data_IF_591160432909
#
_entry.id   IF_591160432909
#
_cell.length_a   1.000
_cell.length_b   1.000
_cell.length_c   1.000
_cell.angle_alpha   90.00
_cell.angle_beta   90.00
_cell.angle_gamma   90.00
#
_symmetry.space_group_name_H-M   'P 1'
#
loop_
_entity.id
_entity.type
_entity.pdbx_description
1 polymer ?
#
# COMPACT_ATOMS: atom_id res chain seq x y z
N UNK A 1 -21.35 13.31 -23.09
CA UNK A 1 -21.48 12.08 -23.52
C UNK A 1 -20.77 11.13 -22.56
N UNK A 2 -20.48 11.25 -21.00
CA UNK A 2 -21.25 10.38 -20.76
C UNK A 2 -21.84 8.82 -20.85
N UNK A 3 -20.56 8.34 -20.57
CA UNK A 3 -20.86 6.76 -20.14
C UNK A 3 -19.68 5.91 -19.43
N UNK A 4 -20.02 5.29 -18.27
CA UNK A 4 -20.83 4.99 -17.46
C UNK A 4 -20.66 4.02 -16.52
N UNK A 5 -20.86 4.24 -15.41
CA UNK A 5 -20.07 3.24 -14.25
C UNK A 5 -19.42 1.95 -14.86
N UNK A 6 -18.70 1.84 -13.78
CA UNK A 6 -18.09 -0.11 -13.78
C UNK A 6 -17.58 0.32 -12.49
N UNK A 7 -18.54 -0.14 -11.74
CA UNK A 7 -18.15 -0.71 -9.98
C UNK A 7 -17.94 -2.47 -10.53
N UNK A 8 -16.69 -2.43 -10.70
CA UNK A 8 -16.57 -3.92 -10.90
C UNK A 8 -14.94 -3.94 -10.27
N UNK A 9 -15.06 -3.91 -8.90
CA UNK A 9 -13.65 -4.63 -8.08
C UNK A 9 -13.57 -6.04 -7.74
N UNK A 10 -14.05 -6.88 -8.75
CA UNK A 10 -13.18 -8.41 -8.28
C UNK A 10 -11.82 -8.69 -9.42
N UNK A 11 -11.51 -8.63 -10.36
CA UNK A 11 -10.25 -9.10 -11.16
C UNK A 11 -8.95 -8.56 -10.66
N UNK A 12 -8.35 -7.76 -9.58
CA UNK A 12 -7.22 -7.34 -9.62
C UNK A 12 -6.59 -8.26 -8.30
N UNK A 13 -7.52 -8.15 -7.41
CA UNK A 13 -6.96 -9.35 -6.21
C UNK A 13 -6.56 -10.49 -6.33
N UNK A 14 -7.19 -10.90 -7.28
CA UNK A 14 -6.86 -12.83 -7.94
C UNK A 14 -5.41 -12.29 -8.23
N UNK A 15 -5.45 -11.59 -9.54
CA UNK A 15 -3.58 -11.05 -9.84
C UNK A 15 -2.82 -10.89 -9.02
N UNK A 16 -2.98 -10.31 -7.44
CA UNK A 16 -1.66 -10.31 -6.81
C UNK A 16 -1.74 -11.55 -5.72
N UNK A 17 -2.71 -12.09 -5.98
CA UNK A 17 -3.03 -13.27 -5.10
C UNK A 17 -2.43 -14.40 -5.93
N UNK A 18 -2.30 -14.51 -7.26
CA UNK A 18 -2.05 -15.66 -8.39
C UNK A 18 -0.23 -15.18 -8.34
N UNK A 19 0.28 -13.93 -8.34
CA UNK A 19 1.64 -13.23 -8.35
C UNK A 19 2.13 -13.70 -7.28
N UNK A 20 1.67 -13.44 -5.97
CA UNK A 20 2.19 -13.83 -4.59
C UNK A 20 2.74 -15.69 -4.51
N UNK A 21 1.18 -16.49 -5.20
CA UNK A 21 1.64 -17.90 -5.31
C UNK A 21 2.79 -18.41 -6.51
N UNK A 22 2.76 -18.06 -7.03
CA UNK A 22 4.24 -18.10 -8.00
C UNK A 22 5.63 -17.46 -7.70
N UNK A 23 5.27 -16.01 -6.92
CA UNK A 23 6.65 -15.88 -6.62
C UNK A 23 6.87 -16.80 -5.32
N UNK A 24 5.94 -16.88 -4.21
CA UNK A 24 6.38 -18.62 -3.61
C UNK A 24 6.91 -19.83 -3.95
N UNK A 25 6.23 -19.87 -5.28
CA UNK A 25 6.40 -21.32 -5.77
C UNK A 25 7.93 -20.91 -5.89
N UNK A 26 8.49 -19.82 -7.00
CA UNK A 26 9.86 -19.88 -7.59
C UNK A 26 10.81 -19.69 -6.56
N UNK A 27 10.64 -18.80 -5.49
CA UNK A 27 11.51 -18.75 -4.04
C UNK A 27 11.60 -20.01 -3.33
N UNK A 28 10.73 -21.04 -3.38
CA UNK A 28 10.70 -22.21 -2.64
C UNK A 28 11.78 -23.45 -3.71
N UNK A 29 11.15 -23.17 -4.95
CA UNK A 29 11.89 -23.89 -6.25
C UNK A 29 13.80 -23.08 -6.19
N UNK A 30 13.99 -22.02 -5.31
CA UNK A 30 15.45 -21.38 -5.39
C UNK A 30 16.00 -22.31 -4.05
N UNK A 31 14.66 -21.94 -3.15
CA UNK A 31 15.83 -22.48 -1.53
C UNK A 31 16.11 -23.92 -1.85
N UNK A 32 15.52 -24.88 -2.77
CA UNK A 32 15.85 -26.26 -2.99
C UNK A 32 16.88 -26.43 -4.21
N UNK A 33 17.26 -25.66 -5.37
CA UNK A 33 18.32 -25.51 -6.01
C UNK A 33 19.40 -25.44 -5.19
N UNK A 34 19.34 -24.28 -3.75
CA UNK A 34 20.25 -24.03 -3.05
C UNK A 34 20.57 -25.12 -2.36
N UNK A 35 19.48 -25.97 -1.74
CA UNK A 35 19.98 -27.01 -1.10
C UNK A 35 20.43 -28.11 -1.86
N UNK A 36 19.96 -28.33 -3.00
CA UNK A 36 20.08 -29.28 -3.70
C UNK A 36 21.66 -29.18 -4.30
N UNK A 37 22.21 -28.10 -4.70
CA UNK A 37 23.53 -27.67 -5.39
C UNK A 37 24.76 -28.42 -4.31
N UNK A 38 24.44 -27.63 -3.85
CA UNK A 38 25.62 -28.30 -1.95
C UNK A 38 25.47 -29.12 -1.37
N UNK A 39 24.45 -29.58 -1.15
CA UNK A 39 24.74 -31.67 -0.86
C UNK A 39 25.05 -31.91 -1.43
N UNK A 40 25.13 -32.29 -2.56
CA UNK A 40 25.98 -33.17 -3.92
C UNK A 40 27.48 -32.60 -3.35
N UNK A 41 28.04 -31.71 -2.88
CA UNK A 41 29.25 -31.52 -2.90
C UNK A 41 29.58 -31.36 -1.51
N UNK A 42 28.94 -31.40 -0.47
CA UNK A 42 28.96 -31.47 1.10
C UNK A 42 28.98 -32.58 1.82
N UNK A 43 28.57 -33.56 0.91
CA UNK A 43 28.76 -35.27 0.96
C UNK A 43 30.31 -35.49 1.25
N UNK A 44 30.66 -34.92 0.73
CA UNK A 44 32.31 -35.19 0.42
C UNK A 44 33.20 -34.90 1.45
N UNK A 45 32.84 -34.03 2.44
CA UNK A 45 33.57 -33.15 3.32
C UNK A 45 33.80 -33.77 5.02
N UNK A 46 31.76 -34.13 5.66
CA UNK A 46 31.55 -34.52 6.43
C UNK A 46 29.62 -34.84 6.35
N UNK A 47 29.49 -35.72 7.25
CA UNK A 47 28.39 -36.61 6.84
C UNK A 47 27.79 -35.80 7.60
N UNK A 48 27.42 -34.80 8.56
CA UNK A 48 26.37 -34.34 9.25
C UNK A 48 26.15 -32.94 8.75
N UNK A 49 27.08 -32.30 7.72
CA UNK A 49 27.04 -30.84 7.49
C UNK A 49 25.80 -30.98 6.35
N UNK A 50 25.43 -31.99 5.34
CA UNK A 50 24.00 -31.48 4.82
C UNK A 50 22.85 -31.53 5.59
N UNK A 51 22.77 -32.50 6.89
CA UNK A 51 21.75 -32.59 7.69
C UNK A 51 21.29 -30.87 9.07
N UNK A 52 22.58 -30.12 8.93
CA UNK A 52 22.23 -29.26 9.53
C UNK A 52 21.98 -28.08 8.47
N UNK A 53 22.91 -27.85 7.18
CA UNK A 53 22.24 -27.40 6.24
C UNK A 53 21.13 -27.38 5.57
N UNK A 54 20.20 -28.72 5.30
CA UNK A 54 18.59 -29.01 5.58
C UNK A 54 17.74 -28.39 6.61
N UNK A 55 18.27 -28.56 7.55
CA UNK A 55 17.41 -27.74 8.86
C UNK A 55 17.55 -26.61 8.68
N UNK A 56 18.31 -25.66 8.08
CA UNK A 56 18.36 -24.38 7.96
C UNK A 56 17.67 -24.10 7.01
N UNK A 57 17.33 -24.55 6.14
CA UNK A 57 16.91 -24.20 4.42
C UNK A 57 15.31 -24.61 4.75
N UNK A 58 15.47 -25.68 5.53
CA UNK A 58 13.80 -25.92 5.88
C UNK A 58 12.98 -24.94 6.47
N UNK A 59 14.00 -24.79 7.77
CA UNK A 59 13.19 -23.38 8.61
C UNK A 59 13.44 -22.37 7.55
N UNK A 60 13.90 -21.92 6.71
CA UNK A 60 13.62 -20.82 5.91
C UNK A 60 12.41 -20.98 4.72
N UNK A 61 12.53 -21.98 4.56
CA UNK A 61 11.58 -22.72 3.75
C UNK A 61 10.06 -21.86 4.11
N UNK A 62 9.97 -23.06 5.48
CA UNK A 62 8.70 -23.31 5.96
C UNK A 62 8.32 -21.88 6.58
N UNK A 63 9.41 -21.46 7.17
CA UNK A 63 8.99 -19.61 7.43
C UNK A 63 8.20 -18.88 6.11
N UNK A 64 9.05 -19.11 4.74
CA UNK A 64 8.74 -18.46 3.65
C UNK A 64 7.26 -18.84 3.31
N UNK A 65 7.11 -20.11 3.34
CA UNK A 65 5.82 -21.25 3.33
C UNK A 65 4.51 -20.49 4.01
N UNK A 66 4.68 -20.19 5.44
CA UNK A 66 4.00 -20.20 6.75
C UNK A 66 3.37 -18.42 6.51
N UNK A 67 4.43 -17.41 5.69
CA UNK A 67 4.21 -16.29 5.60
C UNK A 67 2.94 -16.13 4.48
N UNK A 68 3.42 -16.93 3.79
CA UNK A 68 2.47 -16.77 2.46
C UNK A 68 1.31 -17.03 2.83
N UNK A 69 1.36 -18.68 3.66
CA UNK A 69 -0.22 -18.91 3.66
C UNK A 69 -0.67 -18.35 4.96
N UNK A 70 -0.33 -17.21 5.76
CA UNK A 70 -0.88 -16.36 6.47
C UNK A 70 -1.18 -14.97 6.13
N UNK A 71 -0.83 -14.62 4.39
CA UNK A 71 -1.22 -13.24 4.25
C UNK A 71 -2.16 -13.97 3.14
N UNK A 72 -2.39 -15.06 2.56
CA UNK A 72 -3.23 -15.40 1.77
C UNK A 72 -4.51 -15.80 2.14
N UNK A 73 -4.42 -16.69 3.41
CA UNK A 73 -5.40 -16.85 4.70
C UNK A 73 -5.71 -15.42 5.41
N UNK A 74 -5.33 -14.26 5.66
CA UNK A 74 -5.99 -12.91 5.82
C UNK A 74 -6.35 -12.69 4.64
N UNK A 75 -5.95 -12.47 3.40
CA UNK A 75 -6.95 -12.00 2.75
C UNK A 75 -7.69 -12.66 2.17
N UNK A 76 -7.83 -13.45 2.15
CA UNK A 76 -8.91 -14.55 1.97
C UNK A 76 -10.35 -14.13 2.94
N UNK A 77 -9.93 -14.46 4.12
CA UNK A 77 -10.85 -15.14 5.51
C UNK A 77 -11.05 -13.27 5.70
N UNK A 78 -10.75 -12.13 5.36
CA UNK A 78 -10.96 -10.70 5.57
C UNK A 78 -10.71 -10.84 7.16
N UNK A 79 -10.00 -11.21 8.40
CA UNK A 79 -10.10 -11.23 9.51
C UNK A 79 -8.67 -10.82 9.85
N UNK A 80 -8.66 -9.92 10.59
CA UNK A 80 -6.92 -9.88 11.19
C UNK A 80 -6.79 -10.56 12.45
N UNK A 81 -5.76 -11.10 12.62
CA UNK A 81 -5.32 -11.85 14.18
C UNK A 81 -4.46 -10.86 14.28
N UNK A 82 -4.32 -10.67 15.87
CA UNK A 82 -3.81 -9.50 16.15
C UNK A 82 -2.03 -9.67 16.34
N UNK A 83 -1.86 -11.14 16.30
CA UNK A 83 -0.35 -11.46 15.99
C UNK A 83 0.02 -11.22 14.91
N UNK A 84 -0.92 -11.13 13.74
CA UNK A 84 -0.13 -11.19 12.45
C UNK A 84 0.11 -9.85 11.64
N UNK A 85 -0.19 -8.71 13.04
CA UNK A 85 0.29 -7.58 12.43
C UNK A 85 1.58 -7.19 11.96
N UNK A 86 2.48 -7.96 13.06
CA UNK A 86 4.44 -7.57 13.00
C UNK A 86 5.05 -8.66 11.63
N UNK A 87 3.99 -9.30 11.36
CA UNK A 87 4.66 -10.11 10.58
C UNK A 87 3.88 -9.80 9.37
N UNK A 88 2.87 -9.38 9.02
CA UNK A 88 2.77 -8.60 7.76
C UNK A 88 3.19 -7.24 7.34
N UNK A 89 4.09 -6.87 8.05
CA UNK A 89 4.55 -5.56 8.09
C UNK A 89 6.35 -5.87 7.35
N UNK A 90 6.25 -7.10 7.73
CA UNK A 90 7.42 -7.72 7.14
C UNK A 90 7.49 -8.33 6.12
N UNK A 91 6.54 -8.79 5.61
CA UNK A 91 5.84 -9.73 5.12
C UNK A 91 5.77 -8.16 3.64
N UNK A 92 5.21 -7.69 3.95
CA UNK A 92 4.78 -6.10 2.84
C UNK A 92 6.43 -5.82 2.34
N UNK A 93 7.45 -5.25 3.11
CA UNK A 93 8.52 -4.77 3.20
C UNK A 93 9.53 -5.85 2.25
N UNK A 94 9.52 -6.76 2.69
CA UNK A 94 10.48 -7.84 1.40
C UNK A 94 9.64 -8.47 0.42
N UNK A 95 8.42 -8.69 0.37
CA UNK A 95 7.82 -9.52 -0.43
C UNK A 95 7.51 -8.86 -2.12
N UNK A 96 6.91 -7.32 -1.51
CA UNK A 96 6.39 -7.14 -2.39
C UNK A 96 7.81 -6.07 -3.92
N UNK A 97 9.03 -6.17 -3.10
CA UNK A 97 10.21 -5.89 -4.06
C UNK A 97 10.05 -7.32 -5.05
N UNK A 98 10.58 -8.36 -4.52
CA UNK A 98 10.20 -9.86 -4.95
C UNK A 98 8.80 -9.14 -6.20
N UNK A 99 7.82 -9.42 -5.61
CA UNK A 99 6.67 -9.59 -6.43
C UNK A 99 6.66 -8.65 -7.84
N UNK A 100 7.38 -7.27 -7.49
CA UNK A 100 7.54 -6.36 -8.46
C UNK A 100 8.55 -6.78 -9.30
N UNK A 101 9.81 -7.38 -9.19
CA UNK A 101 10.66 -8.25 -9.69
C UNK A 101 10.33 -8.96 -10.74
N UNK A 102 9.71 -10.23 -10.21
CA UNK A 102 9.00 -11.20 -11.05
C UNK A 102 7.57 -10.76 -11.83
N UNK A 103 6.97 -9.72 -10.97
CA UNK A 103 5.83 -9.70 -12.41
C UNK A 103 6.64 -8.96 -13.37
N UNK A 104 7.58 -8.11 -13.37
CA UNK A 104 8.20 -7.33 -14.78
C UNK A 104 8.55 -8.42 -15.49
N UNK A 105 9.43 -9.46 -14.87
CA UNK A 105 10.16 -10.36 -16.13
C UNK A 105 8.84 -11.33 -16.59
N UNK A 106 7.36 -11.47 -16.06
CA UNK A 106 6.02 -11.50 -16.78
C UNK A 106 5.50 -10.75 -17.84
N UNK A 107 5.88 -9.38 -17.90
CA UNK A 107 5.68 -8.65 -18.34
C UNK A 107 4.05 -7.71 -17.56
N UNK A 108 3.93 -7.48 -16.45
CA UNK A 108 3.06 -7.24 -15.96
C UNK A 108 3.95 -5.55 -15.40
N UNK A 109 2.87 -4.86 -15.77
CA UNK A 109 3.42 -3.03 -14.95
C UNK A 109 4.01 -3.09 -13.45
N UNK A 110 4.68 -2.51 -13.63
CA UNK A 110 5.09 -2.18 -11.77
C UNK A 110 4.31 -1.31 -11.18
N UNK A 111 3.53 -0.73 -11.87
CA UNK A 111 2.06 -0.11 -11.56
C UNK A 111 0.85 -0.52 -11.19
N UNK A 112 0.15 -1.64 -12.22
CA UNK A 112 -0.56 -2.59 -12.05
C UNK A 112 -0.30 -3.29 -10.60
N UNK A 113 0.76 -3.83 -10.59
CA UNK A 113 0.94 -4.40 -8.99
C UNK A 113 1.05 -3.27 -7.88
N UNK A 114 1.61 -2.61 -7.80
CA UNK A 114 1.36 -1.44 -6.57
C UNK A 114 -0.44 -1.02 -6.61
N UNK A 115 -1.00 -0.81 -7.78
CA UNK A 115 -2.54 -0.47 -7.45
C UNK A 115 -2.98 -1.46 -7.11
N UNK A 116 -2.66 -2.96 -7.41
CA UNK A 116 -3.20 -4.51 -6.51
C UNK A 116 -3.03 -4.39 -5.45
N UNK A 117 -2.05 -4.07 -4.51
CA UNK A 117 -1.18 -3.51 -3.27
C UNK A 117 -1.91 -2.84 -2.49
N UNK A 118 -2.21 -1.06 -2.89
CA UNK A 118 -3.19 -0.39 -2.33
C UNK A 118 -4.54 -0.83 -2.27
N UNK A 119 -4.86 -1.32 -3.71
CA UNK A 119 -6.60 -2.35 -3.59
C UNK A 119 -6.64 -3.30 -2.29
N UNK A 120 -5.68 -4.11 -1.81
CA UNK A 120 -5.71 -5.22 -1.15
C UNK A 120 -5.25 -4.36 0.45
N UNK A 121 -4.72 -3.80 0.56
CA UNK A 121 -4.02 -2.48 1.84
C UNK A 121 -5.90 -2.45 2.23
N UNK A 122 -6.28 -1.42 1.27
CA UNK A 122 -7.62 -0.70 2.05
C UNK A 122 -8.72 -1.80 2.00
N UNK A 123 -9.20 -2.70 1.52
CA UNK A 123 -9.93 -3.90 1.70
C UNK A 123 -9.74 -4.30 3.49
N UNK A 124 -8.50 -4.60 3.24
CA UNK A 124 -8.02 -4.87 4.98
C UNK A 124 -8.10 -4.08 6.19
N UNK A 125 -7.88 -2.69 5.64
CA UNK A 125 -8.06 -1.99 6.84
C UNK A 125 -9.57 -1.49 6.98
N UNK A 126 -10.32 -1.70 5.54
CA UNK A 126 -11.83 -1.65 6.04
C UNK A 126 -12.30 -2.63 6.61
N UNK A 127 -11.34 -4.01 6.46
CA UNK A 127 -12.68 -5.30 7.28
C UNK A 127 -12.30 -4.88 8.64
N UNK A 128 -11.64 -4.24 9.08
CA UNK A 128 -11.34 -4.11 10.42
C UNK A 128 -12.26 -3.38 11.18
N UNK A 129 -13.12 -2.68 10.65
CA UNK A 129 -14.47 -1.77 10.70
C UNK A 129 -14.05 -0.73 11.76
N UNK A 130 -12.86 -0.20 11.77
CA UNK A 130 -12.26 0.83 12.83
C UNK A 130 -13.22 2.04 12.35
N UNK A 131 -13.82 2.51 13.86
CA UNK A 131 -14.12 3.76 13.80
C UNK A 131 -13.59 4.71 14.62
N UNK A 132 -13.09 5.70 13.67
CA UNK A 132 -12.31 6.73 14.70
C UNK A 132 -13.39 8.32 14.27
N UNK A 133 -12.44 8.80 15.71
CA UNK A 133 -13.43 10.55 16.06
C UNK A 133 -12.67 11.20 14.73
N UNK A 134 -13.46 12.41 14.31
CA UNK A 134 -12.18 13.30 13.26
C UNK A 134 -11.11 13.38 13.21
N UNK A 135 -11.24 14.07 14.85
CA UNK A 135 -10.05 14.28 15.02
C UNK A 135 -8.12 13.69 15.32
N UNK A 136 -9.03 12.40 15.05
CA UNK A 136 -7.70 11.50 14.80
C UNK A 136 -7.99 10.90 13.65
N UNK A 137 -8.24 11.75 12.35
CA UNK A 137 -8.15 11.11 10.95
C UNK A 137 -7.19 12.25 10.44
N UNK A 138 -6.64 11.95 9.58
CA UNK A 138 -5.69 12.68 8.78
C UNK A 138 -5.48 12.69 7.28
N UNK A 139 -6.01 13.36 6.82
CA UNK A 139 -5.97 13.24 4.87
C UNK A 139 -4.56 14.09 4.82
N UNK A 140 -3.85 12.85 3.91
CA UNK A 140 -2.79 13.64 3.10
C UNK A 140 -2.82 13.90 1.60
N UNK A 141 -2.98 15.04 1.33
CA UNK A 141 -2.74 15.23 0.14
C UNK A 141 -1.25 15.30 -0.71
N UNK A 142 -1.17 14.95 -2.12
CA UNK A 142 0.51 15.43 -2.62
C UNK A 142 -0.16 16.46 -3.20
N UNK A 143 0.73 17.73 -3.48
CA UNK A 143 1.54 18.98 -3.76
C UNK A 143 0.56 19.10 -5.77
N UNK A 144 1.00 17.86 -6.38
CA UNK A 144 0.59 17.47 -7.55
C UNK A 144 -1.06 17.50 -7.95
N UNK A 145 -1.53 17.99 -6.88
CA UNK A 145 -3.45 17.91 -7.18
C UNK A 145 -3.48 19.62 -7.63
N UNK A 146 -2.90 20.44 -6.86
CA UNK A 146 -2.43 21.94 -7.30
C UNK A 146 -2.06 21.84 -8.66
N UNK A 147 -2.23 22.95 -9.42
CA UNK A 147 -2.08 23.21 -10.60
C UNK A 147 -1.04 23.87 -10.32
N UNK A 148 0.07 23.59 -11.59
CA UNK A 148 1.07 23.79 -11.44
C UNK A 148 1.45 25.76 -11.74
N UNK A 149 0.61 26.64 -12.09
CA UNK A 149 0.82 28.27 -12.20
C UNK A 149 -0.24 28.49 -11.23
N UNK A 150 -0.62 27.74 -9.81
CA UNK A 150 -0.83 28.51 -9.21
C UNK A 150 -0.09 29.39 -7.99
N UNK A 151 -0.62 30.72 -8.09
CA UNK A 151 0.17 32.64 -7.41
C UNK A 151 0.19 32.03 -5.79
N UNK A 152 -0.54 30.49 -5.62
CA UNK A 152 -0.37 30.72 -3.73
C UNK A 152 -0.15 29.41 -3.82
N UNK A 153 1.59 28.54 -3.22
CA UNK A 153 1.83 27.12 -3.07
C UNK A 153 1.24 26.70 -1.85
N UNK A 154 0.31 25.68 -1.84
CA UNK A 154 -0.69 25.25 -0.32
C UNK A 154 0.86 24.34 -0.19
N UNK A 155 1.35 24.25 1.41
CA UNK A 155 2.33 23.27 1.75
C UNK A 155 1.74 23.28 3.18
N UNK A 156 1.44 22.08 3.71
CA UNK A 156 1.39 22.08 5.22
C UNK A 156 -0.29 22.49 5.15
N UNK A 157 -0.79 23.09 5.50
CA UNK A 157 -1.79 23.91 5.42
C UNK A 157 -3.10 23.40 4.17
N UNK A 158 -4.05 23.07 3.95
CA UNK A 158 -5.09 23.74 3.28
C UNK A 158 -5.54 24.79 3.13
N UNK A 159 -5.82 25.50 4.37
CA UNK A 159 -6.29 26.61 4.67
C UNK A 159 -5.97 27.68 4.00
N UNK A 160 -4.60 27.58 3.76
CA UNK A 160 -3.84 28.98 2.83
C UNK A 160 -4.89 28.92 1.22
N UNK A 161 -5.48 27.79 0.91
CA UNK A 161 -5.77 27.94 -0.11
C UNK A 161 -7.22 29.27 -0.20
N UNK A 162 -6.84 29.90 -1.55
CA UNK A 162 -8.29 31.20 -1.56
C UNK A 162 -9.53 30.36 -2.17
N UNK A 163 -9.41 29.07 -2.80
CA UNK A 163 -10.43 27.96 -3.05
C UNK A 163 -11.14 28.94 -4.31
N UNK A 164 -10.05 29.33 -5.51
CA UNK A 164 -10.61 29.71 -6.62
C UNK A 164 -11.09 28.45 -7.55
N UNK A 165 -11.83 27.30 -7.03
CA UNK A 165 -11.86 26.50 -8.06
C UNK A 165 -11.22 25.88 -8.78
N UNK A 166 -9.97 25.98 -9.67
CA UNK A 166 -9.50 25.82 -10.46
C UNK A 166 -8.77 24.11 -10.54
N UNK A 167 -8.78 23.72 -9.24
CA UNK A 167 -8.30 22.36 -8.33
C UNK A 167 -8.97 21.81 -7.57
N UNK A 168 -9.14 20.53 -7.16
CA UNK A 168 -9.90 19.59 -6.64
C UNK A 168 -9.30 19.99 -5.13
N UNK A 169 -8.63 20.67 -4.91
CA UNK A 169 -8.03 21.33 -3.22
C UNK A 169 -9.30 21.60 -2.95
N UNK A 170 -10.00 22.86 -3.62
CA UNK A 170 -11.46 23.28 -2.84
C UNK A 170 -12.33 21.89 -2.60
N UNK A 171 -12.61 21.36 -3.48
CA UNK A 171 -13.61 20.37 -2.76
C UNK A 171 -13.13 19.22 -1.49
N UNK A 172 -11.72 19.34 -1.80
CA UNK A 172 -11.05 18.92 -0.08
C UNK A 172 -10.97 18.88 0.61
N UNK A 173 -10.76 21.04 0.48
CA UNK A 173 -11.19 21.87 1.56
C UNK A 173 -12.37 21.91 2.70
N UNK A 174 -13.34 22.12 1.62
CA UNK A 174 -15.01 21.84 2.02
C UNK A 174 -15.29 20.50 2.47
N UNK A 175 -14.48 19.26 2.17
CA UNK A 175 -15.05 18.10 2.50
C UNK A 175 -14.06 17.81 4.01
N UNK A 176 -13.33 18.94 4.29
CA UNK A 176 -12.35 18.83 5.38
C UNK A 176 -13.07 19.75 6.75
N UNK A 177 -13.70 20.68 5.97
CA UNK A 177 -14.79 21.60 7.20
C UNK A 177 -15.83 20.91 7.40
N UNK A 178 -16.41 20.30 6.47
CA UNK A 178 -17.67 19.09 6.81
C UNK A 178 -17.69 18.32 7.29
N UNK A 179 -16.64 17.68 7.67
CA UNK A 179 -16.35 16.50 8.68
C UNK A 179 -15.75 17.19 9.24
N UNK A 180 -14.93 18.15 9.70
CA UNK A 180 -14.25 18.44 10.66
C UNK A 180 -12.78 17.80 11.12
N UNK A 181 -11.96 17.33 9.98
CA UNK A 181 -11.15 16.82 9.70
C UNK A 181 -9.75 16.96 9.53
N UNK A 182 -8.51 17.16 9.93
CA UNK A 182 -7.44 17.81 9.70
C UNK A 182 -6.82 16.90 8.18
N UNK A 183 -6.46 17.75 7.36
CA UNK A 183 -5.78 17.82 5.76
C UNK A 183 -4.75 18.55 5.84
N UNK A 184 -3.72 17.83 4.78
CA UNK A 184 -2.35 18.10 5.26
C UNK A 184 -2.16 18.37 3.77
N UNK A 185 -1.11 19.17 3.03
CA UNK A 185 -0.69 18.69 1.70
C UNK A 185 1.14 18.97 1.96
N UNK A 186 1.20 17.37 1.58
CA UNK A 186 2.63 17.07 1.50
C UNK A 186 3.62 16.74 -0.02
N UNK A 187 4.67 17.52 -0.19
CA UNK A 187 5.63 18.05 -0.99
C UNK A 187 6.47 16.40 -1.45
N UNK A 188 6.01 15.52 -0.35
CA UNK A 188 6.95 14.08 -0.79
C UNK A 188 6.91 13.26 0.68
N UNK A 189 7.26 11.92 0.55
CA UNK A 189 7.37 10.96 1.82
C UNK A 189 8.21 11.83 2.86
N UNK A 190 8.68 12.42 2.92
CA UNK A 190 9.77 13.11 4.10
C UNK A 190 8.64 14.27 4.60
N UNK A 191 7.65 15.07 4.11
CA UNK A 191 7.24 16.14 5.45
C UNK A 191 5.61 15.09 5.31
N UNK A 192 5.38 14.29 4.18
CA UNK A 192 4.30 13.36 5.18
C UNK A 192 4.32 12.38 6.27
N UNK A 193 5.90 12.18 6.42
CA UNK A 193 6.71 11.95 7.71
C UNK A 193 5.98 12.44 8.62
N UNK A 194 6.84 13.66 8.92
CA UNK A 194 6.74 14.67 9.60
C UNK A 194 5.19 15.13 10.19
N UNK A 195 4.04 15.31 9.01
CA UNK A 195 3.06 15.90 9.71
C UNK A 195 2.21 14.42 10.25
N UNK A 196 2.61 12.92 9.79
CA UNK A 196 1.91 12.28 11.07
C UNK A 196 2.72 12.13 12.31
N UNK A 197 3.98 11.85 12.59
CA UNK A 197 4.85 11.96 13.46
C UNK A 197 4.31 13.31 14.39
N UNK A 198 3.81 14.66 14.05
CA UNK A 198 3.40 16.22 14.46
C UNK A 198 1.41 15.65 14.99
N UNK A 199 0.81 15.15 14.32
CA UNK A 199 0.03 15.06 14.46
C UNK A 199 -0.55 13.83 15.00
N UNK A 200 0.06 12.82 15.32
CA UNK A 200 -0.16 11.67 15.23
C UNK A 200 -1.73 11.09 15.41
N UNK A 201 -2.07 11.11 14.27
CA UNK A 201 -3.38 10.30 14.00
C UNK A 201 -4.02 8.75 14.21
N UNK A 202 -4.73 8.32 14.27
CA UNK A 202 -4.91 7.09 14.41
C UNK A 202 -5.46 6.39 12.90
N UNK A 203 -5.69 7.05 11.50
CA UNK A 203 -5.57 6.80 10.47
C UNK A 203 -5.63 7.54 9.66
N UNK A 204 -5.23 7.60 8.93
CA UNK A 204 -4.31 8.52 7.57
C UNK A 204 -5.31 7.72 6.20
N UNK A 205 -6.14 8.38 5.68
CA UNK A 205 -6.31 8.71 4.00
C UNK A 205 -5.80 9.68 3.25
N UNK A 206 -4.69 9.11 2.56
CA UNK A 206 -3.93 9.30 1.51
C UNK A 206 -4.47 8.98 0.23
N UNK A 207 -3.69 10.15 -0.44
CA UNK A 207 -3.94 10.73 -1.71
C UNK A 207 -2.61 10.45 -2.53
N UNK A 208 -2.47 9.59 -3.31
CA UNK A 208 -0.82 9.91 -4.35
C UNK A 208 -1.11 8.82 -5.52
N UNK A 209 0.19 8.91 -6.32
CA UNK A 209 0.00 7.72 -7.11
C UNK A 209 0.96 5.99 -6.42
N UNK A 210 0.74 5.53 -7.21
CA UNK A 210 0.55 4.11 -7.27
C UNK A 210 2.08 4.02 -6.32
N UNK A 211 3.02 4.48 -6.40
CA UNK A 211 4.73 4.53 -6.35
C UNK A 211 4.67 5.01 -4.53
N UNK A 212 4.14 6.43 -4.58
CA UNK A 212 4.13 7.17 -3.72
C UNK A 212 3.20 6.54 -2.41
N UNK A 213 2.37 6.09 -2.61
CA UNK A 213 1.24 5.20 -1.87
C UNK A 213 2.17 3.75 -1.35
N UNK A 214 2.11 3.22 -2.14
CA UNK A 214 2.93 1.85 -1.86
C UNK A 214 4.09 2.15 -0.57
N UNK A 215 5.11 3.27 -1.24
CA UNK A 215 5.95 3.75 -0.40
C UNK A 215 5.28 4.26 1.13
N UNK A 216 4.47 4.77 1.03
CA UNK A 216 4.12 5.80 2.41
C UNK A 216 2.88 4.09 3.21
N UNK A 217 2.31 3.52 2.62
CA UNK A 217 1.61 2.51 3.25
C UNK A 217 2.96 1.48 4.12
N UNK A 218 3.73 1.14 3.40
CA UNK A 218 5.44 0.71 4.11
C UNK A 218 5.92 1.13 5.25
N UNK A 219 5.78 2.71 5.10
CA UNK A 219 6.73 3.03 5.87
C UNK A 219 6.16 3.82 7.30
N UNK A 220 4.76 3.65 7.22
CA UNK A 220 3.73 4.20 8.25
C UNK A 220 3.13 3.02 8.64
N UNK A 221 3.60 1.94 8.49
CA UNK A 221 3.35 0.54 9.17
C UNK A 221 3.72 0.51 10.79
N UNK A 222 2.82 0.26 11.75
CA UNK A 222 1.68 -0.01 11.83
C UNK A 222 0.42 1.07 11.85
N UNK A 223 0.58 1.86 11.11
CA UNK A 223 -0.67 3.02 11.35
C UNK A 223 -1.58 2.78 9.79
N UNK A 224 -2.94 2.48 10.43
CA UNK A 224 -3.69 2.08 9.24
C UNK A 224 -3.80 3.35 8.18
N UNK A 225 -3.79 3.14 6.96
CA UNK A 225 -4.18 4.40 5.92
C UNK A 225 -4.53 3.28 5.26
N UNK A 226 -5.27 4.18 4.49
CA UNK A 226 -6.67 4.51 2.91
C UNK A 226 -5.94 5.14 2.30
N UNK A 227 -5.77 4.25 0.70
CA UNK A 227 -4.97 4.77 0.13
C UNK A 227 -6.29 4.90 -0.97
N UNK A 228 -6.05 6.39 -1.81
CA UNK A 228 -7.08 7.00 -3.34
C UNK A 228 -5.89 6.99 -4.06
N UNK A 229 -6.21 6.66 -4.97
CA UNK A 229 -5.38 6.86 -6.26
C UNK A 229 -5.55 8.21 -6.70
N UNK A 230 -4.79 8.99 -7.63
CA UNK A 230 -4.57 10.09 -8.12
C UNK A 230 -4.67 9.65 -9.68
N UNK A 231 -5.35 10.73 -10.62
CA UNK A 231 -5.29 9.99 -12.24
C UNK A 231 -4.25 11.25 -12.55
N UNK A 232 -3.85 11.04 -13.39
CA UNK A 232 -2.49 11.74 -14.02
C UNK A 232 -2.83 12.10 -15.96
N UNK A 233 -3.88 13.13 -16.21
CA UNK A 233 -3.92 13.46 -17.58
C UNK A 233 -3.19 14.17 -17.72
N UNK A 234 -2.01 14.99 -17.50
CA UNK A 234 -0.99 15.43 -17.78
C UNK A 234 0.32 14.44 -17.43
N UNK A 235 0.85 13.77 -17.20
CA UNK A 235 1.93 12.97 -17.06
C UNK A 235 1.85 12.61 -15.55
N UNK A 236 3.34 12.53 -15.04
CA UNK A 236 3.17 12.26 -13.46
C UNK A 236 3.89 13.06 -13.49
N UNK A 237 2.93 13.73 -11.69
CA UNK A 237 3.34 14.57 -10.71
C UNK A 237 2.83 15.85 -11.86
N UNK A 238 1.94 15.95 -12.30
CA UNK A 238 2.16 17.39 -12.96
C UNK A 238 0.25 17.48 -13.23
N UNK A 239 -1.01 18.52 -12.52
CA UNK A 239 -2.10 18.63 -12.53
C UNK A 239 -2.27 17.73 -12.76
N UNK A 240 -2.28 16.68 -11.32
CA UNK A 240 -3.26 15.52 -11.03
C UNK A 240 -4.56 15.59 -10.89
N UNK A 241 -5.25 15.31 -10.94
CA UNK A 241 -7.24 14.81 -10.03
C UNK A 241 -7.03 14.18 -9.02
N UNK A 242 -8.37 13.92 -8.52
CA UNK A 242 -8.88 13.29 -7.22
C UNK A 242 -10.29 13.12 -7.31
N UNK A 243 -10.78 12.01 -7.57
CA UNK A 243 -11.78 11.91 -7.52
C UNK A 243 -12.23 12.11 -5.54
N UNK A 244 -13.24 13.12 -5.23
CA UNK A 244 -13.84 13.81 -4.17
C UNK A 244 -14.26 12.62 -3.23
N UNK A 245 -15.50 12.25 -4.40
CA UNK A 245 -16.48 11.14 -3.94
C UNK A 245 -15.87 10.10 -3.33
N UNK A 246 -14.55 9.38 -3.47
CA UNK A 246 -14.54 8.43 -3.41
C UNK A 246 -13.52 8.50 -1.94
N UNK A 247 -12.62 9.87 -1.52
CA UNK A 247 -12.59 10.21 -0.72
C UNK A 247 -13.44 10.23 0.58
N UNK A 248 -14.65 10.54 0.06
CA UNK A 248 -15.83 10.77 1.27
C UNK A 248 -16.53 9.55 1.59
N UNK A 249 -16.27 8.99 0.55
CA UNK A 249 -16.72 7.11 0.66
C UNK A 249 -15.47 6.84 1.63
N UNK A 250 -14.73 6.77 1.71
CA UNK A 250 -13.74 6.21 2.55
C UNK A 250 -13.87 6.49 4.04
N UNK A 251 -14.29 8.42 4.22
CA UNK A 251 -13.95 8.77 5.32
C UNK A 251 -15.28 8.04 5.93
N UNK A 252 -16.59 8.20 5.31
CA UNK A 252 -17.68 7.46 5.67
C UNK A 252 -17.38 5.91 6.35
N UNK A 253 -16.94 4.79 5.84
CA UNK A 253 -16.48 3.81 6.09
C UNK A 253 -15.86 3.78 7.35
N UNK A 254 -15.25 4.98 7.79
CA UNK A 254 -14.68 4.56 8.97
C UNK A 254 -14.68 6.16 9.96
N UNK A 255 -15.57 6.69 9.70
CA UNK A 255 -16.29 7.89 10.67
C UNK A 255 -17.16 7.05 11.34
N UNK A 256 -16.76 7.71 12.56
CA UNK A 256 -17.69 6.72 13.83
C UNK A 256 -17.87 7.24 15.13
#
# INVERSE_FOLDING_TARGET
>A
MTDKHSSNTPPRKRVFVALMGVTCFFIVGVIYLFWWVPTKGLANIHPDLPRMAGLLFGALSGIALLGTLLLVMTTALGKDILFTRFMRGVVIKFLLPVIEFIGTTVGISKDTIRQSFVAMNNSLVTSQRLKVRPDRILILLPHCLQLFDCEIKVTGDINKCIRCGRCDIKGLAELAQKYRIDISVATGGTLARKVIIEKRPKLVVAVACERDLTSGIKDCYPLPVIGVLNDRPFGPCFNTSVDVEKIEEALQSVLG
#
